data_IF_882226543310
#
_entry.id   IF_882226543310
#
_cell.length_a   1.000
_cell.length_b   1.000
_cell.length_c   1.000
_cell.angle_alpha   90.00
_cell.angle_beta   90.00
_cell.angle_gamma   90.00
#
_symmetry.space_group_name_H-M   'P 1'
#
loop_
_entity.id
_entity.type
_entity.pdbx_description
1 polymer ?
#
# COMPACT_ATOMS: atom_id res chain seq x y z
N UNK A 1 16.86 -15.52 -19.55
CA UNK A 1 15.75 -15.55 -19.55
C UNK A 1 14.87 -14.12 -20.32
N UNK A 2 13.56 -14.21 -21.05
CA UNK A 2 13.06 -13.16 -21.53
C UNK A 2 11.60 -12.75 -20.43
N UNK A 3 12.02 -11.70 -19.76
CA UNK A 3 10.90 -11.14 -18.56
C UNK A 3 9.86 -9.70 -18.82
N UNK A 4 8.79 -10.25 -19.04
CA UNK A 4 7.81 -8.84 -18.85
C UNK A 4 7.62 -8.70 -17.60
N UNK A 5 7.26 -7.18 -17.16
CA UNK A 5 7.08 -6.65 -16.08
C UNK A 5 5.94 -6.06 -16.55
N UNK A 6 4.71 -5.73 -16.42
CA UNK A 6 3.40 -5.19 -16.12
C UNK A 6 2.88 -4.20 -15.07
N UNK A 7 2.84 -3.04 -15.07
CA UNK A 7 2.57 -2.70 -14.05
C UNK A 7 4.12 -1.80 -13.36
N UNK A 8 4.23 -0.24 -13.77
CA UNK A 8 5.27 0.51 -12.61
C UNK A 8 4.71 1.00 -11.74
N UNK A 9 4.07 0.10 -10.70
CA UNK A 9 4.21 0.47 -8.93
C UNK A 9 5.60 0.34 -8.30
N UNK A 10 5.04 0.64 -7.40
CA UNK A 10 6.58 -0.03 -6.71
C UNK A 10 7.02 -0.78 -6.56
N UNK A 11 6.11 -2.06 -6.43
CA UNK A 11 6.86 -3.59 -6.76
C UNK A 11 7.71 -3.80 -8.28
N UNK A 12 6.34 -3.27 -9.55
CA UNK A 12 7.33 -3.03 -11.08
C UNK A 12 8.56 -2.56 -11.01
N UNK A 13 8.89 -1.20 -10.23
CA UNK A 13 9.77 -0.37 -10.38
C UNK A 13 11.22 -1.53 -9.72
N UNK A 14 10.82 -1.70 -8.67
CA UNK A 14 11.88 -2.82 -7.91
C UNK A 14 12.16 -3.68 -9.14
N UNK A 15 11.30 -4.64 -9.16
CA UNK A 15 11.44 -5.87 -10.37
C UNK A 15 12.08 -4.95 -11.48
N UNK A 16 11.80 -3.94 -12.08
CA UNK A 16 12.90 -3.46 -13.32
C UNK A 16 14.33 -2.86 -12.83
N UNK A 17 14.25 -2.68 -11.79
CA UNK A 17 15.30 -1.96 -11.28
C UNK A 17 16.67 -3.67 -11.00
N UNK A 18 16.25 -4.35 -10.15
CA UNK A 18 16.27 -5.50 -9.92
C UNK A 18 16.92 -6.62 -10.89
N UNK A 19 15.94 -7.14 -11.58
CA UNK A 19 15.85 -7.93 -12.58
C UNK A 19 16.66 -7.43 -14.48
N UNK A 20 17.19 -6.10 -13.95
CA UNK A 20 17.34 -5.21 -15.63
C UNK A 20 18.83 -5.39 -15.03
N UNK A 21 19.67 -4.96 -13.95
CA UNK A 21 21.10 -5.53 -13.83
C UNK A 21 21.44 -6.90 -14.00
N UNK A 22 20.69 -7.70 -14.31
CA UNK A 22 21.38 -8.92 -14.74
C UNK A 22 21.33 -8.90 -15.97
N UNK A 23 22.45 -9.08 -16.36
CA UNK A 23 23.13 -9.18 -17.88
C UNK A 23 22.38 -10.24 -18.79
N UNK A 24 21.98 -11.78 -17.72
CA UNK A 24 21.45 -13.13 -18.66
C UNK A 24 20.06 -13.06 -18.60
N UNK A 25 18.95 -12.04 -18.08
CA UNK A 25 17.54 -11.34 -18.64
C UNK A 25 17.86 -10.79 -18.96
N UNK A 26 16.64 -10.71 -20.41
CA UNK A 26 16.22 -9.60 -21.35
C UNK A 26 15.06 -9.37 -20.57
N UNK A 27 15.11 -7.66 -20.22
CA UNK A 27 13.81 -7.62 -19.10
C UNK A 27 12.99 -6.34 -20.18
N UNK A 28 11.60 -7.05 -20.16
CA UNK A 28 11.14 -5.03 -20.24
C UNK A 28 9.68 -5.07 -19.50
N UNK A 29 9.59 -3.73 -19.39
CA UNK A 29 7.80 -2.89 -18.54
C UNK A 29 7.48 -2.75 -19.35
N UNK A 30 6.36 -2.70 -19.08
CA UNK A 30 5.03 -2.12 -19.64
C UNK A 30 4.35 -1.20 -18.82
N UNK A 31 3.94 -0.07 -18.58
CA UNK A 31 2.94 1.02 -17.90
C UNK A 31 1.69 1.03 -18.62
N UNK A 32 0.35 1.33 -17.98
CA UNK A 32 -1.12 2.22 -18.76
C UNK A 32 -0.61 3.39 -19.35
N UNK A 33 0.11 3.84 -18.32
CA UNK A 33 0.03 5.45 -18.45
C UNK A 33 1.07 5.98 -19.08
N UNK A 34 0.83 7.15 -19.66
CA UNK A 34 2.06 7.79 -20.40
C UNK A 34 2.98 8.44 -19.37
N UNK A 35 4.24 8.18 -19.94
CA UNK A 35 5.25 8.74 -19.06
C UNK A 35 5.06 10.15 -18.12
N UNK A 36 4.66 10.90 -18.90
CA UNK A 36 4.43 12.35 -18.17
C UNK A 36 3.40 12.15 -17.14
N UNK A 37 2.31 11.44 -17.76
CA UNK A 37 0.83 10.84 -16.43
C UNK A 37 1.23 10.36 -15.69
N UNK A 38 2.64 9.65 -15.26
CA UNK A 38 2.70 8.34 -14.68
C UNK A 38 2.53 8.70 -13.25
N UNK A 39 1.81 8.42 -12.95
CA UNK A 39 1.35 8.85 -11.41
C UNK A 39 1.22 7.19 -10.36
N UNK A 40 2.08 6.95 -9.54
CA UNK A 40 1.75 5.88 -8.30
C UNK A 40 1.01 6.54 -7.16
N UNK A 41 -0.86 6.48 -7.66
CA UNK A 41 -1.44 6.41 -6.58
C UNK A 41 -1.33 5.82 -5.18
N UNK A 42 -0.96 7.09 -4.58
CA UNK A 42 -1.21 6.52 -2.66
C UNK A 42 -0.88 7.69 -1.80
N UNK A 43 -0.82 7.55 -0.69
CA UNK A 43 -0.48 8.68 0.20
C UNK A 43 0.54 8.97 0.06
N UNK A 44 1.51 7.99 -0.01
CA UNK A 44 2.88 8.55 -0.23
C UNK A 44 3.45 8.26 1.58
N UNK A 45 3.47 7.89 2.13
CA UNK A 45 3.39 7.27 3.69
C UNK A 45 4.35 5.81 3.49
N UNK A 46 5.16 5.98 4.17
CA UNK A 46 5.84 4.96 4.55
C UNK A 46 6.76 4.70 5.48
N UNK A 47 7.60 3.76 6.22
CA UNK A 47 8.74 3.63 7.27
C UNK A 47 10.15 4.15 6.64
N UNK A 48 10.56 4.77 6.97
CA UNK A 48 12.11 5.50 6.80
C UNK A 48 13.14 3.98 6.95
N UNK A 49 13.14 3.53 8.11
CA UNK A 49 13.56 2.47 8.37
C UNK A 49 14.15 1.13 7.41
N UNK A 50 12.97 0.75 7.24
CA UNK A 50 12.78 -0.06 6.38
C UNK A 50 12.99 0.14 4.43
N UNK A 51 12.77 1.07 4.40
CA UNK A 51 13.16 2.03 2.83
C UNK A 51 14.26 1.90 2.77
N UNK A 52 14.75 2.46 3.60
CA UNK A 52 16.71 2.49 3.46
C UNK A 52 16.83 1.39 3.11
N UNK A 53 17.05 0.44 3.24
CA UNK A 53 17.49 -1.19 2.69
C UNK A 53 17.23 -1.58 1.86
N UNK A 54 15.86 -0.99 1.17
CA UNK A 54 15.33 -1.33 0.16
C UNK A 54 15.64 -0.38 -1.22
N UNK A 55 15.96 0.79 -0.96
CA UNK A 55 16.23 1.70 -1.77
C UNK A 55 17.90 0.88 -1.92
N UNK A 56 18.98 1.38 -0.96
CA UNK A 56 20.13 1.03 -1.28
C UNK A 56 20.50 -0.23 -1.84
N UNK A 57 19.31 -1.27 -1.90
CA UNK A 57 19.57 -2.13 -2.88
C UNK A 57 19.40 -1.86 -4.29
N UNK A 58 18.96 -0.89 -4.52
CA UNK A 58 18.52 -0.47 -6.08
C UNK A 58 19.71 0.65 -6.63
N UNK A 59 20.79 0.78 -5.64
CA UNK A 59 22.02 1.79 -5.86
C UNK A 59 21.46 3.51 -5.15
N UNK A 60 20.66 3.64 -4.72
CA UNK A 60 19.86 4.80 -4.57
C UNK A 60 19.83 5.14 -2.85
N UNK A 61 19.40 6.67 -1.98
CA UNK A 61 19.57 6.63 -0.81
C UNK A 61 18.73 7.54 -0.63
N UNK A 62 17.41 6.68 0.09
CA UNK A 62 16.41 7.21 0.68
C UNK A 62 15.90 8.23 1.27
N UNK A 63 17.15 9.03 1.96
CA UNK A 63 16.90 10.19 1.96
C UNK A 63 16.80 11.43 1.29
N UNK A 64 17.42 11.12 0.14
CA UNK A 64 16.69 12.06 -0.99
C UNK A 64 15.59 12.05 -1.80
N UNK A 65 14.45 11.48 -1.34
CA UNK A 65 13.23 11.35 -1.44
C UNK A 65 11.92 11.87 -0.30
N UNK A 66 12.68 12.25 0.62
CA UNK A 66 11.61 12.49 2.35
C UNK A 66 11.29 13.45 2.44
N UNK A 67 10.01 14.15 2.13
CA UNK A 67 9.37 15.24 2.26
C UNK A 67 8.96 15.61 3.48
N UNK A 68 8.62 14.44 4.47
CA UNK A 68 8.06 15.50 6.15
C UNK A 68 8.61 14.10 6.70
N UNK A 69 8.94 14.23 8.03
CA UNK A 69 9.29 13.06 8.84
C UNK A 69 8.12 13.32 9.94
N UNK A 70 7.38 12.41 10.14
CA UNK A 70 6.42 12.13 11.14
C UNK A 70 6.86 12.12 12.80
N UNK A 71 6.61 13.03 14.06
CA UNK A 71 6.83 12.84 14.89
C UNK A 71 5.87 12.35 15.78
N UNK A 72 4.56 12.48 14.91
CA UNK A 72 3.33 11.99 16.27
C UNK A 72 2.20 11.70 14.82
N UNK A 73 1.42 10.97 15.15
CA UNK A 73 -0.03 10.72 14.67
C UNK A 73 -1.24 11.20 15.39
N UNK A 74 -1.97 11.96 15.40
CA UNK A 74 -3.38 11.98 15.86
C UNK A 74 -4.47 10.95 14.87
N UNK A 75 -4.77 10.09 16.07
CA UNK A 75 -6.25 9.02 15.32
C UNK A 75 -7.37 9.78 15.89
N UNK A 76 -7.94 10.11 15.51
CA UNK A 76 -9.28 10.68 15.65
C UNK A 76 -10.57 9.73 15.46
N UNK A 77 -10.69 9.12 17.22
CA UNK A 77 -11.70 7.60 16.95
C UNK A 77 -13.24 8.32 17.94
N UNK A 78 -13.59 9.84 17.44
CA UNK A 78 -14.76 9.60 18.35
C UNK A 78 -15.75 9.83 17.21
N UNK A 79 -17.19 9.69 17.89
CA UNK A 79 -18.13 9.47 17.16
C UNK A 79 -19.65 10.31 18.34
N UNK A 80 -20.90 10.05 17.29
CA UNK A 80 -21.48 11.34 18.13
C UNK A 80 -21.85 11.38 19.25
N UNK A 81 -21.71 10.40 20.41
CA UNK A 81 -21.81 10.08 21.56
C UNK A 81 -20.71 10.52 22.53
N UNK A 82 -19.29 10.26 21.96
CA UNK A 82 -17.85 10.93 22.53
C UNK A 82 -17.03 11.58 21.13
N UNK A 83 -17.75 12.68 20.83
CA UNK A 83 -16.18 13.48 19.86
C UNK A 83 -15.29 13.90 20.03
N UNK A 84 -14.73 14.13 20.83
CA UNK A 84 -13.30 14.51 21.45
C UNK A 84 -12.64 13.49 21.77
N UNK A 85 -12.58 12.32 21.16
CA UNK A 85 -11.94 10.74 21.22
C UNK A 85 -10.60 10.87 20.49
N UNK A 86 -9.44 10.91 20.91
CA UNK A 86 -8.42 10.59 19.83
C UNK A 86 -7.26 9.60 20.46
N UNK A 87 -6.58 9.32 19.72
CA UNK A 87 -5.25 8.45 20.19
C UNK A 87 -3.76 9.56 19.55
N UNK A 88 -2.77 9.41 20.48
CA UNK A 88 -1.92 10.02 20.06
C UNK A 88 -0.65 9.11 20.03
N UNK A 89 -0.53 8.83 18.89
CA UNK A 89 0.48 7.76 18.10
C UNK A 89 1.98 8.56 18.37
N UNK A 90 2.78 7.84 19.29
CA UNK A 90 4.45 8.63 18.64
C UNK A 90 4.94 7.42 17.63
N UNK A 91 5.29 8.60 16.27
CA UNK A 91 6.26 8.38 15.26
C UNK A 91 7.46 7.99 15.58
N UNK A 92 8.45 6.96 14.92
CA UNK A 92 9.48 6.52 14.76
C UNK A 92 9.99 5.84 13.66
N UNK A 93 10.30 7.18 12.59
CA UNK A 93 10.36 6.81 11.21
C UNK A 93 9.46 6.16 9.90
N UNK A 94 8.12 7.11 10.46
CA UNK A 94 7.09 7.01 9.56
C UNK A 94 7.30 8.60 8.73
N UNK A 95 7.55 8.54 7.56
CA UNK A 95 7.54 9.43 6.51
C UNK A 95 6.69 9.48 5.44
N UNK A 96 6.79 10.55 4.77
CA UNK A 96 6.36 10.97 3.33
C UNK A 96 7.16 10.85 2.30
N UNK A 97 7.05 10.27 1.40
CA UNK A 97 8.33 10.44 0.53
C UNK A 97 7.78 10.91 -1.10
N UNK A 98 8.64 11.53 -1.61
CA UNK A 98 8.65 11.61 -3.08
C UNK A 98 8.23 10.13 -4.05
N UNK A 99 7.22 9.58 -4.04
CA UNK A 99 6.94 8.44 -4.87
C UNK A 99 7.42 8.13 -6.31
N UNK A 100 6.90 9.22 -6.97
CA UNK A 100 7.00 9.47 -8.29
C UNK A 100 8.60 9.29 -8.51
N UNK A 101 9.19 10.36 -7.82
CA UNK A 101 10.68 10.29 -8.04
C UNK A 101 11.58 9.42 -8.04
N UNK A 102 11.21 8.38 -6.92
CA UNK A 102 11.98 7.29 -6.18
C UNK A 102 11.66 6.23 -7.73
N UNK A 103 10.34 5.73 -7.73
CA UNK A 103 10.05 5.20 -9.27
C UNK A 103 10.71 5.52 -10.59
N UNK A 104 10.94 6.84 -10.70
CA UNK A 104 11.51 7.36 -12.00
C UNK A 104 13.43 6.88 -11.71
N UNK A 105 13.54 7.33 -10.45
CA UNK A 105 14.81 6.92 -10.59
C UNK A 105 15.39 5.51 -10.16
N UNK A 106 14.49 4.41 -9.72
CA UNK A 106 14.60 3.03 -9.60
C UNK A 106 14.48 2.54 -10.90
N UNK A 107 14.14 3.34 -12.28
CA UNK A 107 13.85 2.76 -13.64
C UNK A 107 14.61 3.42 -14.17
N UNK A 108 15.26 4.22 -13.97
CA UNK A 108 16.45 5.51 -14.97
C UNK A 108 17.37 3.99 -15.74
N UNK A 109 16.68 4.38 -17.19
CA UNK A 109 18.05 2.98 -17.98
C UNK A 109 17.19 1.95 -18.28
N UNK A 110 16.03 1.73 -17.48
CA UNK A 110 15.39 0.08 -17.72
C UNK A 110 14.63 0.68 -19.19
N UNK A 111 13.96 -0.38 -19.62
CA UNK A 111 13.34 -0.64 -20.97
C UNK A 111 11.99 -1.16 -20.48
N UNK A 112 11.17 0.59 -20.85
CA UNK A 112 10.10 0.60 -20.17
C UNK A 112 9.36 1.12 -21.34
N UNK A 113 7.77 0.39 -21.96
CA UNK A 113 6.87 1.24 -22.80
C UNK A 113 5.88 1.57 -21.70
N UNK A 114 5.58 2.88 -22.03
CA UNK A 114 4.58 3.69 -21.58
C UNK A 114 3.49 3.86 -22.30
N UNK A 115 2.09 4.40 -21.77
CA UNK A 115 1.18 4.22 -22.55
C UNK A 115 0.22 3.00 -22.81
N UNK A 116 0.39 1.61 -22.79
CA UNK A 116 0.33 0.27 -23.25
C UNK A 116 0.17 -0.39 -22.52
N UNK A 117 -1.06 -0.95 -22.61
CA UNK A 117 -1.59 -2.71 -22.04
C UNK A 117 -1.23 -3.43 -23.06
N UNK A 118 -0.26 -4.57 -22.92
CA UNK A 118 -0.49 -5.84 -23.79
C UNK A 118 -1.09 -6.68 -23.83
N UNK A 119 -1.81 -7.12 -24.97
CA UNK A 119 -2.68 -8.09 -24.64
C UNK A 119 -1.58 -9.71 -24.05
N UNK A 120 -2.53 -10.54 -23.82
CA UNK A 120 -1.78 -11.71 -22.81
C UNK A 120 -1.15 -12.62 -23.66
N UNK A 121 -1.81 -12.36 -24.87
CA UNK A 121 -1.25 -13.66 -25.82
C UNK A 121 0.02 -13.25 -26.84
N UNK A 122 0.29 -11.74 -26.81
CA UNK A 122 1.46 -11.33 -27.32
C UNK A 122 2.85 -11.31 -26.28
N UNK A 123 2.43 -11.62 -24.87
CA UNK A 123 3.10 -12.01 -23.75
C UNK A 123 3.75 -12.97 -23.64
N UNK A 124 2.16 -13.93 -23.29
CA UNK A 124 2.80 -15.24 -23.90
C UNK A 124 3.81 -16.04 -24.71
N UNK A 125 3.86 -14.91 -26.30
CA UNK A 125 4.71 -15.75 -27.36
C UNK A 125 5.88 -15.10 -27.42
N UNK A 126 6.07 -13.87 -26.77
CA UNK A 126 7.90 -13.01 -27.16
C UNK A 126 8.38 -13.75 -25.40
N UNK A 127 7.36 -13.62 -24.29
CA UNK A 127 8.48 -13.92 -23.14
C UNK A 127 8.06 -15.17 -22.43
N UNK A 128 9.13 -14.92 -21.57
CA UNK A 128 8.95 -16.83 -20.99
C UNK A 128 7.97 -16.78 -19.70
N UNK A 129 8.35 -15.64 -19.01
CA UNK A 129 7.84 -14.90 -17.24
C UNK A 129 7.38 -13.78 -17.92
N UNK A 130 5.77 -13.65 -17.35
CA UNK A 130 5.07 -12.30 -17.25
C UNK A 130 4.64 -12.22 -16.07
N UNK A 131 5.19 -11.01 -15.57
CA UNK A 131 4.99 -10.57 -14.52
C UNK A 131 3.84 -9.32 -13.89
N UNK A 132 2.82 -10.58 -13.38
CA UNK A 132 1.34 -9.48 -13.15
C UNK A 132 1.69 -8.07 -11.98
N UNK A 133 2.32 -7.50 -12.11
CA UNK A 133 2.75 -6.22 -10.97
C UNK A 133 1.69 -5.33 -10.92
N UNK A 134 0.32 -5.99 -11.94
CA UNK A 134 -0.58 -4.61 -11.99
C UNK A 134 -1.14 -3.70 -10.82
N UNK A 135 -1.50 -4.25 -9.12
CA UNK A 135 -2.02 -4.13 -8.35
C UNK A 135 -3.21 -4.57 -8.17
N UNK A 136 -3.96 -3.67 -7.92
CA UNK A 136 -5.65 -3.68 -7.77
C UNK A 136 -6.02 -4.72 -9.02
N UNK A 137 -5.78 -4.16 -10.30
CA UNK A 137 -6.33 -4.75 -11.40
C UNK A 137 -6.08 -5.90 -11.91
N UNK A 138 -4.77 -6.22 -11.35
CA UNK A 138 -4.46 -8.01 -11.12
C UNK A 138 -4.55 -8.66 -12.97
N UNK A 139 -4.11 -7.56 -13.94
CA UNK A 139 -4.99 -8.23 -15.38
C UNK A 139 -4.40 -9.06 -16.23
N UNK A 140 -3.62 -9.95 -15.56
CA UNK A 140 -3.37 -11.43 -16.13
C UNK A 140 -3.48 -12.05 -15.09
N UNK A 141 -4.03 -12.56 -14.31
CA UNK A 141 -4.18 -13.65 -13.76
C UNK A 141 -5.99 -13.82 -13.26
N UNK A 142 -6.31 -14.83 -13.10
CA UNK A 142 -7.77 -15.14 -12.23
C UNK A 142 -8.00 -14.10 -11.04
N UNK A 143 -9.37 -13.92 -11.49
CA UNK A 143 -9.45 -13.26 -10.05
C UNK A 143 -9.81 -13.91 -9.03
N UNK A 144 -9.00 -13.71 -7.35
CA UNK A 144 -9.83 -14.67 -6.43
C UNK A 144 -11.40 -14.87 -6.49
N UNK A 145 -12.00 -16.16 -5.86
CA UNK A 145 -13.23 -16.43 -5.82
C UNK A 145 -13.63 -15.17 -4.37
N UNK A 146 -12.88 -14.92 -3.43
CA UNK A 146 -13.48 -14.04 -2.36
C UNK A 146 -12.79 -13.08 -2.16
N UNK A 147 -13.01 -11.94 -3.06
CA UNK A 147 -11.93 -10.09 -3.08
C UNK A 147 -12.55 -9.47 -2.41
N UNK A 148 -11.76 -9.12 -1.58
CA UNK A 148 -12.19 -7.95 -0.44
C UNK A 148 -11.46 -6.47 -1.03
N UNK A 149 -12.32 -5.46 -1.23
CA UNK A 149 -11.53 -4.06 -1.37
C UNK A 149 -11.80 -2.58 -0.96
N UNK A 150 -11.12 -2.02 -0.46
CA UNK A 150 -11.76 -0.72 -0.36
C UNK A 150 -11.76 0.52 -1.58
N UNK A 151 -12.76 1.11 -1.49
CA UNK A 151 -12.63 2.13 -2.91
C UNK A 151 -12.24 3.37 -2.01
N UNK A 152 -10.90 3.86 -2.57
CA UNK A 152 -10.25 5.24 -2.08
C UNK A 152 -10.56 6.54 -2.58
N UNK A 153 -10.80 7.92 -2.46
CA UNK A 153 -10.46 8.83 -2.83
C UNK A 153 -9.02 9.46 -2.42
N UNK A 154 -8.45 9.98 -3.41
CA UNK A 154 -7.38 11.16 -2.38
C UNK A 154 -7.13 12.45 -3.51
N UNK A 155 -6.86 13.40 -2.81
CA UNK A 155 -6.22 14.93 -3.74
C UNK A 155 -5.00 14.76 -3.37
N UNK A 156 -4.28 15.16 -3.81
CA UNK A 156 -2.74 16.87 -3.80
C UNK A 156 -3.46 17.34 -2.97
N UNK A 157 -3.03 18.61 -2.10
CA UNK A 157 -3.72 19.62 -1.82
C UNK A 157 -2.60 20.98 -1.50
N UNK A 158 -2.59 21.95 -1.87
CA UNK A 158 -1.67 23.18 -1.36
C UNK A 158 -2.33 23.86 -0.46
N UNK A 159 -2.00 24.35 0.33
CA UNK A 159 -2.26 25.37 1.90
C UNK A 159 -1.29 26.54 1.60
N UNK A 160 -2.01 27.87 1.31
CA UNK A 160 -1.66 28.90 1.29
C UNK A 160 -0.67 29.69 2.30
N UNK A 161 -1.72 29.20 3.36
CA UNK A 161 -1.69 29.75 4.79
C UNK A 161 -0.85 28.62 5.77
N UNK A 162 -2.03 28.70 6.62
CA UNK A 162 -1.32 27.18 7.81
C UNK A 162 -2.14 26.37 7.25
N UNK A 163 -1.18 25.06 7.67
CA UNK A 163 -2.03 23.76 7.10
C UNK A 163 -2.64 23.24 8.45
N UNK A 164 -3.95 22.16 8.29
CA UNK A 164 -5.06 22.05 9.15
C UNK A 164 -4.43 21.23 10.09
N UNK A 165 -3.35 20.10 9.78
CA UNK A 165 -2.35 19.72 11.23
C UNK A 165 -1.13 19.93 11.00
N UNK A 166 0.15 19.58 11.84
CA UNK A 166 1.25 19.77 11.62
C UNK A 166 2.16 18.54 11.14
N UNK A 167 1.37 17.76 11.60
CA UNK A 167 1.71 16.42 11.38
C UNK A 167 0.33 15.06 10.62
N UNK A 168 0.78 13.65 11.09
CA UNK A 168 -0.20 12.76 10.47
C UNK A 168 -1.57 12.67 11.63
N UNK A 169 -2.33 12.98 10.42
CA UNK A 169 -3.93 12.83 10.78
C UNK A 169 -4.46 11.74 10.40
N UNK A 170 -5.12 10.94 11.25
CA UNK A 170 -6.71 9.89 10.80
C UNK A 170 -7.69 9.99 11.43
N UNK A 171 -8.71 10.05 10.86
CA UNK A 171 -10.16 9.83 11.50
C UNK A 171 -10.55 8.63 10.98
N UNK A 172 -10.56 8.02 11.94
CA UNK A 172 -11.25 6.69 11.83
C UNK A 172 -12.67 6.27 11.65
N UNK A 173 -13.61 5.39 10.54
CA UNK A 173 -14.92 5.40 10.67
C UNK A 173 -15.38 4.37 11.59
N UNK A 174 -16.96 4.16 11.82
CA UNK A 174 -17.39 2.91 12.44
C UNK A 174 -17.02 1.92 12.06
N UNK A 175 -17.18 1.57 13.04
CA UNK A 175 -16.88 -0.89 12.67
C UNK A 175 -15.83 -0.91 11.64
N UNK A 176 -14.37 -0.09 12.05
CA UNK A 176 -13.28 -0.05 11.16
C UNK A 176 -13.66 -0.18 9.54
N UNK A 177 -14.60 0.30 9.61
CA UNK A 177 -14.97 0.28 7.64
C UNK A 177 -13.94 1.01 6.99
N UNK A 178 -13.65 1.95 7.65
CA UNK A 178 -12.38 2.73 6.48
C UNK A 178 -11.92 3.88 7.91
N UNK A 179 -11.25 4.58 6.94
CA UNK A 179 -10.71 5.71 7.34
C UNK A 179 -10.34 7.21 6.98
N UNK A 180 -10.37 8.23 6.88
CA UNK A 180 -10.03 9.52 6.60
C UNK A 180 -8.46 9.66 6.86
N UNK A 181 -7.67 10.05 5.90
CA UNK A 181 -6.07 10.72 6.08
C UNK A 181 -5.82 11.90 5.53
N UNK A 182 -5.45 12.37 6.73
CA UNK A 182 -4.35 13.68 6.04
C UNK A 182 -2.61 13.68 6.13
N UNK A 183 -2.31 13.23 5.28
CA UNK A 183 -0.58 13.36 5.21
C UNK A 183 0.04 14.65 4.79
N UNK A 184 1.18 14.92 5.85
CA UNK A 184 1.64 16.06 5.02
C UNK A 184 2.67 16.00 4.40
N UNK A 185 3.26 16.55 3.26
CA UNK A 185 4.52 17.04 2.17
C UNK A 185 4.97 18.32 2.77
N UNK A 186 6.09 18.58 1.84
CA UNK A 186 6.55 19.69 2.02
C UNK A 186 6.18 20.35 1.63
N UNK A 187 6.16 21.78 1.80
CA UNK A 187 6.38 23.38 0.96
C UNK A 187 4.61 23.84 1.30
N UNK A 188 3.68 23.02 2.47
CA UNK A 188 2.40 23.37 2.64
C UNK A 188 1.57 22.59 1.65
N UNK A 189 2.34 21.14 0.77
CA UNK A 189 1.51 21.01 0.22
C UNK A 189 0.62 19.23 1.29
N UNK A 190 -0.36 18.56 0.65
CA UNK A 190 -0.73 17.22 1.52
C UNK A 190 -1.35 16.29 0.41
N UNK A 191 -1.64 15.30 1.32
CA UNK A 191 -1.63 14.12 0.90
C UNK A 191 -3.62 13.92 1.93
N UNK A 192 -4.85 14.20 1.45
CA UNK A 192 -5.72 14.22 1.63
C UNK A 192 -6.52 12.73 0.95
N UNK A 193 -7.08 12.46 1.82
CA UNK A 193 -8.40 11.66 1.98
C UNK A 193 -9.10 10.37 1.90
N UNK A 194 -10.16 9.21 1.55
CA UNK A 194 -10.48 8.62 2.61
C UNK A 194 -10.95 7.07 1.67
N UNK A 195 -10.69 6.37 2.62
CA UNK A 195 -11.65 4.98 2.18
C UNK A 195 -12.41 4.19 2.87
N UNK A 196 -13.13 3.73 2.61
CA UNK A 196 -14.54 3.57 3.10
C UNK A 196 -15.35 2.07 2.40
N UNK A 197 -15.30 1.09 3.39
CA UNK A 197 -15.67 -0.27 2.73
C UNK A 197 -17.05 0.01 1.97
N UNK A 198 -17.96 0.73 2.74
CA UNK A 198 -19.42 1.30 2.30
C UNK A 198 -19.46 2.01 1.45
N UNK A 199 -18.74 2.83 0.89
CA UNK A 199 -19.08 3.76 0.19
C UNK A 199 -19.28 5.23 0.08
N UNK A 200 -20.07 5.19 1.41
CA UNK A 200 -20.97 6.61 2.55
C UNK A 200 -19.86 7.65 2.86
N UNK A 201 -19.17 7.23 3.08
CA UNK A 201 -18.56 8.47 4.13
C UNK A 201 -17.56 9.39 3.33
N UNK A 202 -16.68 8.49 2.14
CA UNK A 202 -15.24 8.44 1.36
C UNK A 202 -15.53 10.10 1.13
N UNK A 203 -16.79 10.37 0.03
CA UNK A 203 -16.47 11.73 -0.59
C UNK A 203 -17.37 13.23 0.36
N UNK A 204 -17.99 12.62 1.61
CA UNK A 204 -18.85 13.77 2.37
C UNK A 204 -17.63 13.79 2.92
N UNK A 205 -17.23 13.21 3.62
CA UNK A 205 -16.13 13.70 5.19
C UNK A 205 -15.08 13.97 3.91
N UNK A 206 -14.26 13.94 3.33
CA UNK A 206 -13.56 15.12 1.75
C UNK A 206 -13.96 16.36 1.68
N UNK A 207 -15.71 16.34 1.51
CA UNK A 207 -16.10 17.54 0.85
C UNK A 207 -16.27 18.62 1.96
N UNK A 208 -16.40 17.72 2.99
CA UNK A 208 -16.59 18.13 4.55
C UNK A 208 -15.26 19.16 4.93
N UNK A 209 -13.95 18.41 5.31
CA UNK A 209 -12.48 18.89 5.36
C UNK A 209 -12.22 19.92 4.37
N UNK A 210 -12.70 20.08 2.73
CA UNK A 210 -12.04 20.93 2.04
C UNK A 210 -12.71 22.02 2.32
N UNK A 211 -13.77 21.86 2.60
CA UNK A 211 -15.01 23.32 2.76
C UNK A 211 -14.49 24.26 3.95
N UNK A 212 -14.12 23.23 5.29
CA UNK A 212 -13.50 23.99 6.26
C UNK A 212 -11.97 24.38 6.27
N UNK A 213 -11.36 23.84 5.69
CA UNK A 213 -10.18 23.66 5.89
C UNK A 213 -9.56 24.23 3.58
N UNK A 214 -9.82 25.53 3.78
CA UNK A 214 -9.47 26.05 2.68
C UNK A 214 -8.02 25.91 1.74
N UNK A 215 -8.23 25.28 0.66
CA UNK A 215 -7.01 24.98 0.09
C UNK A 215 -7.16 24.92 -1.55
N UNK A 216 -6.03 25.21 -2.02
CA UNK A 216 -6.09 25.02 -3.64
C UNK A 216 -6.00 23.04 -3.60
N UNK A 217 -6.92 22.53 -5.06
CA UNK A 217 -6.74 21.25 -5.23
C UNK A 217 -5.79 20.71 -6.71
N UNK A 218 -4.87 20.32 -6.22
CA UNK A 218 -3.72 20.28 -7.20
C UNK A 218 -3.91 19.02 -8.21
N UNK A 219 -4.86 18.08 -7.65
CA UNK A 219 -5.02 16.56 -8.22
C UNK A 219 -5.76 16.03 -7.70
N UNK A 220 -7.10 15.31 -8.26
CA UNK A 220 -7.85 14.54 -7.65
C UNK A 220 -7.90 13.31 -8.37
N UNK A 221 -7.72 12.02 -7.23
CA UNK A 221 -7.41 10.71 -8.22
C UNK A 221 -8.26 9.40 -6.95
N UNK A 222 -8.86 8.39 -7.91
CA UNK A 222 -9.79 7.39 -7.44
C UNK A 222 -8.57 5.92 -7.30
N UNK A 223 -8.61 5.34 -6.53
CA UNK A 223 -8.63 3.90 -6.76
C UNK A 223 -9.01 2.96 -5.44
N UNK A 224 -9.05 1.64 -5.88
CA UNK A 224 -9.59 0.80 -4.67
C UNK A 224 -8.10 -0.07 -4.30
N UNK A 225 -8.43 -0.35 -3.25
CA UNK A 225 -7.17 -0.89 -2.41
C UNK A 225 -7.68 -2.42 -2.00
N UNK A 226 -7.07 -3.10 -2.13
CA UNK A 226 -6.90 -4.75 -2.10
C UNK A 226 -6.92 -5.23 -0.67
N UNK A 227 -7.87 -5.32 0.19
CA UNK A 227 -7.18 -6.07 1.58
C UNK A 227 -7.64 -7.55 1.88
N UNK A 228 -8.01 -8.09 0.72
CA UNK A 228 -7.74 -9.58 0.93
C UNK A 228 -6.27 -10.04 0.72
N UNK A 229 -5.59 -10.53 1.34
CA UNK A 229 -4.42 -11.06 1.90
C UNK A 229 -3.94 -12.11 0.97
N UNK A 230 -2.87 -12.65 0.98
CA UNK A 230 -2.52 -13.87 -0.18
C UNK A 230 -2.97 -14.92 0.04
N UNK A 231 -3.12 -15.29 1.23
CA UNK A 231 -3.90 -16.57 1.14
C UNK A 231 -5.00 -16.77 0.56
N UNK A 232 -5.86 -15.44 0.40
CA UNK A 232 -7.18 -15.33 -0.02
C UNK A 232 -7.09 -14.62 -1.51
N UNK A 233 -5.88 -14.56 -1.76
CA UNK A 233 -5.69 -14.16 -3.07
C UNK A 233 -4.96 -15.00 -4.11
N UNK A 234 -4.90 -16.59 -3.80
CA UNK A 234 -4.81 -17.23 -4.85
C UNK A 234 -5.74 -17.68 -5.91
N UNK A 235 -4.99 -17.69 -7.28
CA UNK A 235 -4.11 -18.36 -7.41
C UNK A 235 -2.35 -17.08 -7.79
N UNK A 236 -1.05 -17.18 -7.33
CA UNK A 236 -0.69 -16.94 -7.94
C UNK A 236 -0.06 -17.01 -9.55
N UNK A 237 -0.41 -17.53 -9.80
CA UNK A 237 0.13 -18.13 -10.92
C UNK A 237 -1.39 -18.53 -11.99
N UNK A 238 -1.29 -18.12 -13.41
CA UNK A 238 -1.91 -18.98 -14.07
C UNK A 238 -1.75 -20.65 -14.69
N UNK A 239 -0.53 -21.10 -13.79
CA UNK A 239 -0.21 -22.32 -14.25
C UNK A 239 0.42 -22.27 -15.69
N UNK A 240 0.75 -21.47 -16.16
CA UNK A 240 2.25 -21.66 -17.28
C UNK A 240 2.67 -20.20 -16.85
N UNK A 241 2.82 -18.88 -17.41
CA UNK A 241 3.86 -18.28 -17.81
C UNK A 241 3.81 -16.93 -16.86
N UNK A 242 2.56 -16.81 -16.21
CA UNK A 242 1.90 -15.61 -15.56
C UNK A 242 1.87 -15.75 -14.59
N UNK A 243 2.81 -15.12 -13.52
CA UNK A 243 2.70 -14.83 -11.94
C UNK A 243 2.48 -13.67 -11.56
N UNK A 244 2.04 -13.41 -10.07
CA UNK A 244 1.52 -12.11 -9.54
C UNK A 244 3.03 -11.24 -8.51
N UNK A 245 3.16 -10.11 -8.28
CA UNK A 245 3.83 -9.93 -7.18
C UNK A 245 3.23 -8.36 -6.86
N UNK A 246 3.22 -8.33 -5.51
CA UNK A 246 2.51 -7.46 -5.05
C UNK A 246 1.06 -7.14 -4.46
N UNK A 247 0.54 -5.87 -4.83
CA UNK A 247 -1.02 -6.11 -4.46
C UNK A 247 -1.89 -6.86 -5.29
N UNK A 248 -1.30 -7.21 -6.64
CA UNK A 248 -2.30 -8.04 -7.55
C UNK A 248 -2.42 -9.88 -7.09
N UNK A 249 -1.46 -10.00 -5.52
CA UNK A 249 -1.61 -11.02 -4.66
C UNK A 249 -1.87 -10.62 -3.71
N UNK A 250 -2.16 -9.22 -3.09
CA UNK A 250 -3.37 -9.37 -1.93
C UNK A 250 -2.01 -9.14 -0.87
N UNK A 251 -0.53 -8.49 -1.25
CA UNK A 251 0.45 -8.03 -0.43
C UNK A 251 0.33 -6.54 0.27
N UNK A 252 -0.75 -6.49 0.17
CA UNK A 252 -1.49 -5.23 1.54
C UNK A 252 -1.67 -5.25 3.01
N UNK A 253 -1.07 -4.51 3.78
CA UNK A 253 -1.42 -5.00 5.02
C UNK A 253 -3.05 -4.20 5.89
N UNK A 254 -4.06 -5.52 6.16
CA UNK A 254 -5.02 -5.18 5.64
C UNK A 254 -5.44 -4.00 6.96
N UNK A 255 -4.59 -4.02 8.03
CA UNK A 255 -5.58 -2.89 9.10
C UNK A 255 -5.19 -1.41 8.37
N UNK A 256 -3.91 -1.01 7.82
CA UNK A 256 -3.48 -0.02 7.55
C UNK A 256 -3.72 0.71 6.09
N UNK A 257 -3.82 -0.77 5.02
CA UNK A 257 -3.96 -0.30 4.35
C UNK A 257 -2.66 0.03 2.87
N UNK A 258 -1.73 -0.33 3.83
CA UNK A 258 0.03 -0.62 3.61
C UNK A 258 0.56 -1.49 2.87
N UNK A 259 0.57 -0.97 1.61
CA UNK A 259 1.25 -1.94 0.83
C UNK A 259 2.78 -1.59 -0.20
N UNK A 260 3.20 -0.36 -0.06
CA UNK A 260 4.91 0.11 -0.19
C UNK A 260 5.86 -0.92 0.31
N UNK A 261 5.84 -1.43 1.52
CA UNK A 261 7.06 -2.29 1.78
C UNK A 261 6.68 -3.43 1.68
N UNK A 262 5.51 -4.19 2.02
CA UNK A 262 5.02 -5.48 1.63
C UNK A 262 5.35 -5.54 0.28
N UNK A 263 4.75 -5.14 -0.85
CA UNK A 263 5.08 -4.90 -2.02
C UNK A 263 6.45 -5.29 -2.67
N UNK A 264 7.34 -4.76 -1.93
CA UNK A 264 8.77 -4.32 -2.25
C UNK A 264 9.32 -5.41 -1.81
N UNK A 265 9.09 -5.96 -0.95
CA UNK A 265 9.27 -6.98 -0.62
C UNK A 265 8.75 -8.58 -0.99
N UNK A 266 7.57 -8.52 -1.30
CA UNK A 266 7.08 -9.63 -2.39
C UNK A 266 7.67 -9.52 -3.82
N UNK A 267 8.61 -8.31 -4.37
CA UNK A 267 9.31 -8.20 -5.22
C UNK A 267 10.68 -9.05 -5.02
N UNK A 268 11.20 -8.95 -3.75
CA UNK A 268 12.55 -9.62 -3.66
C UNK A 268 12.21 -10.97 -3.40
N UNK A 269 10.83 -11.40 -2.78
CA UNK A 269 10.92 -12.82 -2.82
C UNK A 269 10.56 -13.05 -4.08
N UNK A 270 10.00 -12.85 -5.42
CA UNK A 270 10.21 -13.13 -6.52
C UNK A 270 11.73 -12.96 -7.15
N UNK A 271 12.53 -12.02 -6.91
CA UNK A 271 13.71 -12.48 -7.71
C UNK A 271 14.46 -13.77 -6.99
N UNK A 272 14.13 -13.71 -5.87
CA UNK A 272 15.10 -14.74 -5.15
C UNK A 272 14.42 -16.43 -5.90
N UNK A 273 13.33 -16.45 -5.91
CA UNK A 273 12.86 -17.36 -6.34
C UNK A 273 12.37 -17.51 -8.00
N UNK A 274 12.81 -17.01 -8.78
CA UNK A 274 12.33 -16.64 -9.91
C UNK A 274 12.14 -18.02 -11.07
N UNK A 275 13.22 -18.91 -10.62
CA UNK A 275 13.27 -20.17 -11.13
C UNK A 275 12.16 -21.13 -10.57
N UNK A 276 11.94 -21.15 -9.38
CA UNK A 276 10.81 -22.17 -9.15
C UNK A 276 9.65 -21.49 -8.00
N UNK A 277 8.53 -21.27 -8.86
CA UNK A 277 7.12 -20.40 -8.61
C UNK A 277 6.58 -21.33 -7.54
N UNK A 278 6.73 -22.05 -6.92
CA UNK A 278 6.42 -22.75 -5.58
C UNK A 278 7.13 -22.69 -4.05
N UNK A 279 8.47 -22.50 -4.29
CA UNK A 279 9.10 -21.78 -3.64
C UNK A 279 8.73 -20.40 -3.27
N UNK A 280 8.88 -19.33 -4.56
CA UNK A 280 8.06 -18.07 -4.84
C UNK A 280 6.49 -18.23 -3.71
N UNK A 281 5.63 -18.87 -4.50
CA UNK A 281 4.30 -18.98 -3.26
C UNK A 281 4.30 -19.26 -1.67
N UNK A 282 5.23 -20.63 -1.81
CA UNK A 282 5.54 -20.99 -0.44
C UNK A 282 6.08 -19.83 0.64
N UNK A 283 7.50 -18.94 -0.21
CA UNK A 283 7.96 -17.73 0.67
C UNK A 283 6.91 -16.61 1.05
N UNK A 284 6.40 -16.53 -0.54
CA UNK A 284 5.17 -15.40 -0.04
C UNK A 284 4.07 -15.75 1.03
N UNK A 285 3.31 -17.11 1.12
CA UNK A 285 2.62 -17.58 2.06
C UNK A 285 2.61 -17.21 3.70
N UNK A 286 4.41 -17.27 3.81
CA UNK A 286 4.70 -17.68 5.18
C UNK A 286 5.00 -16.13 5.31
N UNK A 287 6.14 -15.21 5.09
CA UNK A 287 6.09 -13.95 5.00
C UNK A 287 4.66 -13.20 5.09
N UNK A 288 3.53 -13.13 4.48
CA UNK A 288 2.45 -12.58 4.87
C UNK A 288 1.40 -13.35 5.80
N UNK A 289 1.76 -14.61 6.66
CA UNK A 289 0.34 -15.48 7.59
C UNK A 289 0.13 -14.71 8.12
N UNK A 290 0.25 -13.44 9.33
CA UNK A 290 -0.40 -12.62 9.77
C UNK A 290 -1.60 -11.91 9.04
N UNK A 291 -1.10 -11.91 7.89
CA UNK A 291 -2.45 -11.27 7.41
C UNK A 291 -3.73 -11.41 6.86
N UNK A 292 -3.66 -13.05 7.19
CA UNK A 292 -5.26 -13.21 7.12
C UNK A 292 -5.77 -13.68 8.15
N UNK A 293 -4.95 -13.21 9.90
CA UNK A 293 -5.35 -12.91 10.73
C UNK A 293 -6.42 -11.62 11.39
N UNK A 294 -5.44 -10.67 10.65
CA UNK A 294 -5.45 -9.24 10.68
C UNK A 294 -6.93 -9.34 9.68
N UNK A 295 -7.04 -9.59 8.40
CA UNK A 295 -8.44 -9.72 7.86
C UNK A 295 -9.40 -10.19 8.29
N UNK A 296 -9.61 -11.19 9.19
CA UNK A 296 -10.01 -11.76 9.66
C UNK A 296 -10.98 -10.95 10.83
N UNK A 297 -10.07 -10.32 11.64
CA UNK A 297 -10.46 -9.30 12.47
C UNK A 297 -11.44 -8.10 11.86
N UNK A 298 -10.42 -7.71 10.79
CA UNK A 298 -11.58 -6.43 9.59
C UNK A 298 -12.68 -7.08 9.48
N UNK A 299 -12.69 -8.05 8.85
CA UNK A 299 -14.08 -8.60 8.24
C UNK A 299 -15.43 -8.95 9.60
N UNK A 300 -14.63 -9.59 10.82
CA UNK A 300 -15.69 -9.39 12.03
C UNK A 300 -15.93 -8.09 12.35
N UNK A 301 -15.10 -7.02 12.63
CA UNK A 301 -15.52 -5.46 12.67
C UNK A 301 -16.61 -5.34 11.76
N UNK A 302 -16.26 -5.47 10.47
CA UNK A 302 -17.31 -4.95 9.42
C UNK A 302 -18.43 -5.15 9.32
N UNK A 303 -18.86 -6.76 9.76
CA UNK A 303 -19.94 -7.32 9.70
C UNK A 303 -20.80 -7.50 11.37
N UNK A 304 -19.69 -6.30 12.22
CA UNK A 304 -20.60 -6.12 13.36
C UNK A 304 -20.77 -7.63 14.47
N UNK A 305 -19.59 -8.40 14.16
CA UNK A 305 -19.31 -9.89 14.84
C UNK A 305 -18.41 -9.62 15.51
N UNK A 306 -17.79 -8.92 15.79
CA UNK A 306 -16.47 -8.73 16.76
C UNK A 306 -16.85 -8.82 18.11
N UNK A 307 -16.59 -9.45 19.31
CA UNK A 307 -16.76 -9.65 20.64
C UNK A 307 -15.23 -9.39 21.51
N UNK A 308 -15.12 -8.35 22.07
CA UNK A 308 -13.74 -8.04 22.34
C UNK A 308 -12.88 -9.67 23.96
N UNK A 309 -13.88 -9.99 24.50
CA UNK A 309 -13.78 -11.12 25.51
C UNK A 309 -13.66 -12.43 24.56
N UNK A 310 -14.45 -12.29 23.47
CA UNK A 310 -14.17 -14.17 22.73
C UNK A 310 -12.96 -13.46 21.41
N UNK A 311 -12.66 -12.40 20.97
CA UNK A 311 -11.84 -12.52 20.49
C UNK A 311 -10.49 -11.78 21.07
N UNK A 312 -10.04 -11.70 21.94
CA UNK A 312 -9.05 -11.39 22.78
C UNK A 312 -7.65 -11.84 22.37
N UNK A 313 -7.54 -13.31 22.01
CA UNK A 313 -6.47 -14.03 22.08
C UNK A 313 -6.13 -13.48 20.43
N UNK A 314 -7.33 -13.46 19.71
CA UNK A 314 -6.81 -13.21 18.22
C UNK A 314 -5.37 -11.65 18.29
N UNK A 315 -6.70 -10.83 18.89
CA UNK A 315 -6.28 -9.08 19.14
C UNK A 315 -4.94 -9.06 19.75
N UNK A 316 -4.69 -10.72 20.51
CA UNK A 316 -3.30 -9.81 21.69
C UNK A 316 -2.12 -10.71 20.71
N UNK A 317 -2.85 -11.47 19.62
CA UNK A 317 -1.43 -11.74 18.78
C UNK A 317 -1.08 -10.89 17.93
N UNK A 318 -2.21 -10.04 17.30
CA UNK A 318 -2.35 -8.62 16.31
C UNK A 318 -1.15 -7.95 16.84
N UNK A 319 -1.53 -7.53 18.26
CA UNK A 319 -0.58 -6.78 19.44
C UNK A 319 0.79 -7.07 18.85
N UNK A 320 1.17 -8.54 19.45
CA UNK A 320 2.11 -8.60 19.58
C UNK A 320 3.03 -8.91 18.30
N UNK A 321 2.02 -9.34 17.06
CA UNK A 321 2.96 -9.20 15.95
C UNK A 321 2.80 -7.45 15.75
N UNK A 322 1.81 -6.89 15.81
CA UNK A 322 2.54 -5.40 14.99
C UNK A 322 3.47 -5.26 16.18
N UNK A 323 3.64 -4.63 17.81
CA UNK A 323 4.35 -4.86 18.65
C UNK A 323 6.18 -5.19 18.37
N UNK A 324 6.13 -6.06 17.54
CA UNK A 324 7.31 -6.74 17.23
C UNK A 324 7.79 -5.90 16.19
N UNK A 325 6.98 -5.47 15.20
CA UNK A 325 6.98 -5.00 13.87
C UNK A 325 7.12 -3.17 13.74
N UNK A 326 7.09 -2.83 15.44
CA UNK A 326 7.45 -1.25 15.27
C UNK A 326 7.81 -0.65 14.72
N UNK A 327 9.63 -1.16 14.49
CA UNK A 327 10.41 -0.32 13.61
C UNK A 327 10.06 -0.90 11.92
N UNK A 328 9.09 -1.53 11.60
CA UNK A 328 8.87 -1.74 10.17
C UNK A 328 7.28 -0.48 10.27
N UNK A 329 6.85 -0.44 11.14
CA UNK A 329 5.61 0.22 10.59
C UNK A 329 6.02 1.95 11.40
N UNK A 330 7.32 2.30 11.78
CA UNK A 330 7.55 3.56 12.15
C UNK A 330 6.58 3.95 12.95
N UNK A 331 6.08 3.48 14.16
CA UNK A 331 5.18 4.18 14.86
C UNK A 331 5.28 3.15 16.31
N UNK A 332 4.42 3.93 16.88
CA UNK A 332 5.11 3.14 18.54
C UNK A 332 3.30 2.45 18.45
N UNK A 333 3.43 1.33 18.92
CA UNK A 333 2.19 0.09 19.20
C UNK A 333 1.77 0.41 20.68
N UNK A 334 0.90 0.51 21.22
CA UNK A 334 0.42 0.34 22.76
C UNK A 334 -0.84 -0.11 22.52
N UNK A 335 -1.07 -1.87 23.18
CA UNK A 335 -1.80 -2.43 23.33
C UNK A 335 -3.36 -1.84 23.99
N UNK A 336 -3.30 -0.75 25.18
CA UNK A 336 -4.31 0.53 25.16
C UNK A 336 -4.89 0.71 23.90
N UNK A 337 -4.49 1.10 22.70
CA UNK A 337 -4.89 2.08 21.68
C UNK A 337 -5.38 0.98 20.90
N UNK A 338 -5.00 0.09 20.49
CA UNK A 338 -5.40 -1.42 19.62
C UNK A 338 -6.50 -1.79 20.17
N UNK A 339 -6.81 -1.41 21.52
CA UNK A 339 -8.26 -2.17 21.98
C UNK A 339 -8.73 -0.80 22.21
N UNK A 340 -8.57 0.26 22.63
CA UNK A 340 -9.22 1.83 22.11
C UNK A 340 -9.97 1.58 20.44
N UNK A 341 -9.08 1.57 19.41
CA UNK A 341 -9.36 1.01 17.69
C UNK A 341 -10.76 0.16 17.62
N UNK A 342 -10.35 -1.05 18.52
CA UNK A 342 -11.31 -1.75 18.15
C UNK A 342 -12.86 -1.90 18.88
N UNK A 343 -12.89 -0.94 19.62
CA UNK A 343 -14.24 -0.54 19.87
C UNK A 343 -14.86 0.60 19.25
N UNK A 344 -14.28 0.95 18.17
CA UNK A 344 -14.98 1.90 17.23
C UNK A 344 -16.34 1.23 16.32
#
# INVERSE_FOLDING_TARGET
>A
MKIAVVGMGVAGAYLMNGLGNDHDNYVKGYERMPAEEHDAVCAWATCENVMEDLVKQCGLNFDDYILHEGKKMMVDIGHSSKPDNSINVGLKGMVTYDKIKLIKDMTRGTNIQFGVVPKKEILESEFDIIVDSTGFHRNYLPRPNNEMWIPCIQYKVKYQDNTPFDDFYLKAFPSMKGYFWYFPLENGYAHIGAGDYERKKNNVFVDQFLKKHKCEIIKKVGRPVRISPPKDSEPFTDGRKTIGVGESIGTVYPLLGEGIIPSTWCAQLFIKHIADFNAYRTAVLKKFQIYALVFKFIQMKINGKFNLFKNAVELLKIYNHMKHEEKRYGMEVKFKDLVKVSRI
#
